data_IF_923268137333
#
_entry.id   IF_923268137333
#
_cell.length_a   1.000
_cell.length_b   1.000
_cell.length_c   1.000
_cell.angle_alpha   90.00
_cell.angle_beta   90.00
_cell.angle_gamma   90.00
#
_symmetry.space_group_name_H-M   'P 1'
#
loop_
_entity.id
_entity.type
_entity.pdbx_description
1 polymer ?
#
# COMPACT_ATOMS: atom_id res chain seq x y z
N UNK A 1 42.04 -10.97 -12.89
CA UNK A 1 40.53 -11.88 -11.98
C UNK A 1 40.71 -10.68 -10.66
N UNK A 2 39.52 -10.17 -10.77
CA UNK A 2 39.28 -8.86 -9.50
C UNK A 2 39.19 -9.53 -8.54
N UNK A 3 40.15 -8.92 -7.40
CA UNK A 3 39.66 -9.51 -6.37
C UNK A 3 39.24 -8.21 -5.33
N UNK A 4 37.84 -9.00 -5.48
CA UNK A 4 36.48 -8.49 -4.82
C UNK A 4 37.04 -8.08 -3.00
N UNK A 5 37.10 -7.02 -2.60
CA UNK A 5 37.02 -6.51 -1.25
C UNK A 5 35.64 -7.56 -0.47
N UNK A 6 36.88 -8.57 0.42
CA UNK A 6 35.99 -9.48 1.37
C UNK A 6 35.05 -8.43 1.94
N UNK A 7 33.72 -8.39 2.06
CA UNK A 7 32.67 -7.74 3.19
C UNK A 7 33.19 -7.86 4.29
N UNK A 8 33.97 -6.65 4.87
CA UNK A 8 34.59 -6.78 6.54
C UNK A 8 32.97 -7.12 7.34
N UNK A 9 32.66 -8.03 7.88
CA UNK A 9 31.36 -8.43 8.38
C UNK A 9 31.59 -7.72 10.19
N UNK A 10 32.57 -6.95 10.40
CA UNK A 10 33.07 -7.12 11.71
C UNK A 10 33.02 -5.60 12.06
N UNK A 11 32.77 -4.45 11.18
CA UNK A 11 32.57 -3.16 11.45
C UNK A 11 31.63 -2.91 12.21
N UNK A 12 31.87 -2.47 13.39
CA UNK A 12 30.50 -2.25 14.38
C UNK A 12 29.79 -1.00 14.09
N UNK A 13 28.48 -1.17 13.80
CA UNK A 13 27.29 -0.22 13.01
C UNK A 13 27.77 1.22 14.38
N UNK A 14 27.88 2.53 14.22
CA UNK A 14 27.62 3.48 14.76
C UNK A 14 26.53 3.76 15.52
N UNK A 15 26.52 3.87 16.93
CA UNK A 15 25.13 3.92 17.48
C UNK A 15 24.05 4.93 17.17
N UNK A 16 22.77 4.87 16.90
CA UNK A 16 21.81 5.54 16.29
C UNK A 16 21.05 6.35 17.85
N UNK A 17 20.83 7.59 17.46
CA UNK A 17 20.28 8.53 18.16
C UNK A 17 18.90 8.02 18.61
N UNK A 18 18.30 8.22 20.12
CA UNK A 18 17.37 7.77 20.60
C UNK A 18 16.13 8.79 19.92
N UNK A 19 14.98 7.74 19.44
CA UNK A 19 14.36 8.16 18.53
C UNK A 19 13.28 9.29 19.43
N UNK A 20 13.01 10.36 18.65
CA UNK A 20 12.34 11.41 19.65
C UNK A 20 10.79 10.90 20.15
N UNK A 21 10.52 11.58 20.90
CA UNK A 21 9.09 11.36 21.73
C UNK A 21 7.99 10.98 20.76
N UNK A 22 7.19 10.09 21.15
CA UNK A 22 5.88 9.82 20.41
C UNK A 22 4.97 11.13 19.95
N UNK A 23 4.79 11.02 18.56
CA UNK A 23 4.19 11.83 18.23
C UNK A 23 2.30 11.75 18.88
N UNK A 24 2.00 12.85 18.89
CA UNK A 24 0.71 12.86 19.33
C UNK A 24 -0.48 12.48 18.08
N UNK A 25 -0.62 10.85 18.30
CA UNK A 25 -1.83 10.56 17.78
C UNK A 25 -3.06 11.30 18.38
N UNK A 26 -3.45 12.16 17.24
CA UNK A 26 -5.08 12.66 17.51
C UNK A 26 -5.69 10.89 17.70
N UNK A 27 -6.58 10.81 18.24
CA UNK A 27 -6.98 9.33 18.53
C UNK A 27 -8.15 9.36 17.71
N UNK A 28 -8.97 10.55 17.10
CA UNK A 28 -9.86 10.78 16.71
C UNK A 28 -10.92 11.08 17.08
N UNK A 29 -12.61 11.21 17.16
CA UNK A 29 -13.29 11.42 17.46
C UNK A 29 -13.79 9.88 17.75
N UNK A 30 -13.97 9.51 19.21
CA UNK A 30 -14.97 8.37 18.96
C UNK A 30 -16.68 8.51 19.02
N UNK A 31 -16.60 9.43 18.21
CA UNK A 31 -17.91 9.76 17.84
C UNK A 31 -18.18 9.93 16.44
N UNK A 32 -19.05 9.27 15.33
CA UNK A 32 -18.92 9.25 13.77
C UNK A 32 -19.48 10.80 13.67
N UNK A 33 -18.11 11.50 12.54
CA UNK A 33 -18.57 13.07 12.21
C UNK A 33 -20.67 12.87 11.57
N UNK A 34 -21.27 13.53 12.44
CA UNK A 34 -22.81 13.84 12.21
C UNK A 34 -22.57 14.46 10.83
N UNK A 35 -22.52 13.57 9.45
CA UNK A 35 -22.70 14.06 8.24
C UNK A 35 -24.05 14.29 8.13
N UNK A 36 -24.58 14.49 6.93
CA UNK A 36 -26.22 14.60 6.77
C UNK A 36 -26.83 13.20 6.79
N UNK A 37 -27.70 13.18 8.14
CA UNK A 37 -28.63 11.80 8.24
C UNK A 37 -29.17 11.55 6.68
N UNK A 38 -29.46 12.57 6.16
CA UNK A 38 -30.47 12.21 4.72
C UNK A 38 -28.94 11.94 3.85
N UNK A 39 -28.26 11.08 3.38
CA UNK A 39 -27.42 10.19 2.67
C UNK A 39 -28.64 9.54 1.79
N UNK A 40 -28.47 9.81 0.22
CA UNK A 40 -29.22 9.06 -0.10
C UNK A 40 -29.49 7.14 -0.10
N UNK A 41 -29.76 6.36 0.35
CA UNK A 41 -29.60 5.41 0.30
C UNK A 41 -29.35 5.04 -1.13
N UNK A 42 -28.19 4.40 -1.37
CA UNK A 42 -27.42 4.12 -3.08
C UNK A 42 -28.52 3.06 -3.61
N UNK A 43 -29.04 3.18 -4.45
CA UNK A 43 -30.13 2.27 -5.10
C UNK A 43 -28.82 1.47 -6.39
N UNK A 44 -28.56 0.39 -5.89
CA UNK A 44 -28.33 -0.81 -6.68
C UNK A 44 -29.68 -1.51 -7.10
N UNK A 45 -29.77 -1.17 -8.83
CA UNK A 45 -30.58 -2.16 -9.60
C UNK A 45 -30.34 -3.26 -9.78
N UNK A 46 -31.08 -4.31 -10.00
CA UNK A 46 -30.62 -5.46 -10.15
C UNK A 46 -29.50 -5.83 -11.71
N UNK A 47 -30.09 -4.62 -11.89
CA UNK A 47 -29.59 -4.44 -13.64
C UNK A 47 -27.93 -3.86 -13.07
N UNK A 48 -28.04 -2.62 -12.20
CA UNK A 48 -26.50 -2.30 -11.90
C UNK A 48 -25.10 -2.99 -12.39
N UNK A 49 -25.15 -4.26 -13.36
CA UNK A 49 -23.62 -4.61 -13.26
C UNK A 49 -22.50 -3.64 -12.84
N UNK A 50 -22.14 -3.91 -11.72
CA UNK A 50 -21.14 -2.81 -11.23
C UNK A 50 -19.80 -4.09 -11.39
N UNK A 51 -19.75 -4.76 -12.56
CA UNK A 51 -18.60 -5.07 -12.52
C UNK A 51 -17.09 -4.59 -13.66
N UNK A 52 -16.46 -4.18 -13.31
CA UNK A 52 -15.27 -3.95 -13.99
C UNK A 52 -15.12 -4.71 -14.51
N UNK A 53 -14.71 -4.89 -16.21
CA UNK A 53 -14.51 -5.88 -16.85
C UNK A 53 -12.66 -5.69 -16.79
N UNK A 54 -11.87 -6.87 -16.07
CA UNK A 54 -10.42 -6.43 -16.62
C UNK A 54 -9.85 -6.49 -17.89
N UNK A 55 -9.48 -5.17 -18.20
CA UNK A 55 -8.91 -4.86 -19.95
C UNK A 55 -7.55 -6.07 -20.13
N UNK A 56 -7.47 -6.51 -20.79
CA UNK A 56 -6.59 -7.61 -21.20
C UNK A 56 -5.25 -6.32 -21.41
N UNK A 57 -4.37 -6.58 -20.39
CA UNK A 57 -3.09 -5.56 -20.21
C UNK A 57 -2.70 -6.39 -22.03
N UNK A 58 -3.27 -5.07 -23.13
CA UNK A 58 -2.34 -5.76 -24.63
C UNK A 58 -1.25 -3.79 -24.44
N UNK A 59 -0.65 -3.54 -23.44
CA UNK A 59 0.28 -2.43 -23.98
C UNK A 59 1.31 -3.57 -24.76
N UNK A 60 1.68 -3.28 -25.91
CA UNK A 60 3.05 -3.85 -26.83
C UNK A 60 4.25 -3.66 -25.81
N UNK A 61 4.61 -2.73 -25.04
CA UNK A 61 5.32 -2.37 -24.26
C UNK A 61 5.48 -3.22 -22.61
N UNK A 62 4.66 -3.75 -21.87
CA UNK A 62 4.12 -3.92 -20.68
C UNK A 62 5.16 -5.55 -20.91
N UNK A 63 6.10 -5.71 -19.79
CA UNK A 63 6.96 -7.13 -19.73
C UNK A 63 6.20 -7.97 -19.45
N UNK A 64 6.49 -8.99 -20.12
CA UNK A 64 5.45 -10.67 -19.41
C UNK A 64 6.08 -10.83 -18.29
N UNK A 65 5.12 -10.50 -17.20
CA UNK A 65 5.19 -11.03 -15.78
C UNK A 65 4.72 -12.13 -15.81
N UNK A 66 5.20 -13.09 -15.29
CA UNK A 66 4.97 -14.67 -14.73
C UNK A 66 4.01 -14.56 -13.70
N UNK A 67 2.62 -14.52 -14.24
CA UNK A 67 2.09 -15.05 -13.06
C UNK A 67 1.93 -15.95 -12.24
N UNK A 68 2.50 -15.84 -10.91
CA UNK A 68 2.99 -16.90 -9.67
C UNK A 68 2.02 -17.18 -9.08
N UNK A 69 1.42 -18.57 -9.40
CA UNK A 69 0.04 -19.18 -8.61
C UNK A 69 0.91 -20.65 -8.87
N UNK A 70 0.52 -21.02 -7.43
CA UNK A 70 1.14 -22.37 -7.01
C UNK A 70 0.34 -22.96 -6.86
#
# INVERSE_FOLDING_TARGET
MADTPKKDSTVAEEPQEERGPKGSRDTGSDKPSGGPSNRPSGTSDKKSDTSVQPQEPRDPDSPDLQSGGG
#
